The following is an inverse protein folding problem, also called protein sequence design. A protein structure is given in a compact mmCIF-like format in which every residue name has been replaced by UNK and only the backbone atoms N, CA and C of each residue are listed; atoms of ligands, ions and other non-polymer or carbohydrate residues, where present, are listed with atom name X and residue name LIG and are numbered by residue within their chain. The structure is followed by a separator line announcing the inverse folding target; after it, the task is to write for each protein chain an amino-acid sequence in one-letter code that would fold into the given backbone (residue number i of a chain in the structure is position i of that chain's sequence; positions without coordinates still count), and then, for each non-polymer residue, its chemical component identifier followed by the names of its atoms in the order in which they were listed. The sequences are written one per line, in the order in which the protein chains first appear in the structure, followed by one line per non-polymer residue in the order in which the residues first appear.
data_IF_589451647623
#
_entry.id   IF_589451647623
#
_cell.length_a   1.000
_cell.length_b   1.000
_cell.length_c   1.000
_cell.angle_alpha   90.00
_cell.angle_beta   90.00
_cell.angle_gamma   90.00
#
_symmetry.space_group_name_H-M   'P 1'
#
loop_
_entity.id
_entity.type
_entity.pdbx_description
1 polymer ?
#
# COMPACT_ATOMS: atom_id res chain seq x y z
N UNK A 1 -7.34 -18.81 43.45
CA UNK A 1 -7.97 -17.51 43.43
C UNK A 1 -9.26 -17.59 41.83
N UNK A 2 -10.39 -17.65 42.34
CA UNK A 2 -11.27 -17.37 40.98
C UNK A 2 -11.43 -16.13 40.34
N UNK A 3 -11.07 -16.07 39.59
CA UNK A 3 -11.74 -14.80 38.56
C UNK A 3 -13.33 -14.90 37.71
N UNK A 4 -14.34 -14.71 38.39
CA UNK A 4 -15.67 -15.02 37.87
C UNK A 4 -15.69 -14.39 36.25
N UNK A 5 -15.92 -14.61 35.36
CA UNK A 5 -15.45 -14.27 33.81
C UNK A 5 -17.48 -13.20 33.70
N UNK A 6 -17.78 -12.42 33.70
CA UNK A 6 -18.96 -11.92 33.21
C UNK A 6 -19.51 -11.45 31.92
N UNK A 7 -20.02 -12.07 31.45
CA UNK A 7 -20.60 -12.12 29.75
C UNK A 7 -21.61 -11.38 29.86
N UNK A 8 -21.60 -10.10 29.40
CA UNK A 8 -22.48 -9.37 29.14
C UNK A 8 -23.26 -9.79 27.55
N UNK A 9 -24.33 -9.81 27.72
CA UNK A 9 -24.90 -10.01 26.27
C UNK A 9 -25.75 -8.53 25.87
N UNK A 10 -25.21 -7.66 24.88
CA UNK A 10 -25.77 -6.63 23.96
C UNK A 10 -26.82 -6.99 23.32
N UNK A 11 -28.25 -6.84 23.39
CA UNK A 11 -29.43 -7.10 22.45
C UNK A 11 -29.37 -6.15 21.30
N UNK A 12 -28.80 -6.24 19.91
CA UNK A 12 -28.74 -5.47 18.68
C UNK A 12 -30.22 -5.33 18.52
N UNK A 13 -30.64 -4.11 18.50
CA UNK A 13 -32.01 -3.86 18.42
C UNK A 13 -32.03 -3.34 16.30
N UNK A 14 -32.69 -4.41 15.43
CA UNK A 14 -32.58 -3.90 14.13
C UNK A 14 -33.56 -2.92 13.90
N UNK A 15 -33.38 -1.75 13.58
CA UNK A 15 -34.01 -0.72 12.86
C UNK A 15 -34.37 -1.08 11.20
N UNK A 16 -35.22 -1.60 10.82
CA UNK A 16 -35.40 -1.59 9.49
C UNK A 16 -35.84 -0.42 8.95
N UNK A 17 -35.04 0.44 7.78
CA UNK A 17 -35.68 1.63 7.10
C UNK A 17 -36.57 1.39 5.70
N UNK A 18 -37.30 1.96 5.40
CA UNK A 18 -38.10 1.36 3.83
C UNK A 18 -37.43 2.37 3.37
N UNK A 19 -36.98 1.96 2.06
CA UNK A 19 -36.53 2.72 0.45
C UNK A 19 -37.12 2.84 -0.34
N UNK A 20 -37.79 4.60 -0.23
CA UNK A 20 -38.39 4.87 -1.44
C UNK A 20 -37.58 4.86 -2.27
N UNK A 21 -38.15 4.13 -3.25
CA UNK A 21 -37.88 4.76 -4.84
C UNK A 21 -38.81 5.79 -5.64
N UNK A 22 -38.08 6.85 -6.07
CA UNK A 22 -38.67 7.67 -6.80
C UNK A 22 -37.73 7.66 -8.39
N UNK A 23 -38.30 7.09 -9.65
CA UNK A 23 -38.03 7.04 -10.53
C UNK A 23 -37.82 8.78 -11.32
N UNK A 24 -37.49 8.52 -11.99
CA UNK A 24 -37.43 9.91 -12.87
C UNK A 24 -36.64 9.20 -14.89
N UNK A 25 -37.91 8.99 -15.27
CA UNK A 25 -37.30 8.30 -16.92
C UNK A 25 -36.92 9.89 -17.66
N UNK A 26 -35.80 9.47 -18.35
CA UNK A 26 -36.14 10.90 -19.58
C UNK A 26 -35.52 9.93 -20.71
N UNK A 27 -36.51 9.66 -21.27
CA UNK A 27 -36.14 9.01 -23.11
C UNK A 27 -34.99 10.53 -23.86
N UNK A 28 -34.40 9.73 -24.38
CA UNK A 28 -33.37 10.57 -25.57
C UNK A 28 -33.15 9.17 -26.40
N UNK A 29 -34.13 9.62 -27.39
CA UNK A 29 -34.04 8.88 -29.02
C UNK A 29 -32.71 9.36 -29.47
N UNK A 30 -31.69 8.08 -29.50
CA UNK A 30 -30.87 7.80 -30.31
C UNK A 30 -31.13 6.57 -31.10
N UNK A 31 -31.04 7.55 -32.49
CA UNK A 31 -30.95 6.91 -33.82
C UNK A 31 -29.79 5.85 -34.17
N UNK A 32 -30.31 4.28 -34.70
CA UNK A 32 -28.84 3.65 -35.11
C UNK A 32 -28.33 4.47 -36.47
N UNK A 33 -26.92 4.67 -35.83
CA UNK A 33 -26.31 4.78 -37.17
C UNK A 33 -25.68 3.59 -37.45
N UNK A 34 -25.70 2.85 -38.72
CA UNK A 34 -25.44 1.75 -39.27
C UNK A 34 -23.76 1.85 -39.22
N UNK A 35 -22.90 0.46 -39.06
CA UNK A 35 -21.33 0.42 -39.11
C UNK A 35 -21.17 0.40 -40.70
N UNK A 36 -19.70 1.18 -40.98
CA UNK A 36 -19.28 0.71 -42.31
C UNK A 36 -18.83 -0.80 -42.34
N UNK A 37 -19.24 -1.41 -43.57
CA UNK A 37 -18.43 -2.75 -43.81
C UNK A 37 -16.53 -3.56 -43.33
N UNK A 38 -16.48 -4.14 -42.85
CA UNK A 38 -14.95 -4.20 -42.64
C UNK A 38 -14.33 -5.17 -43.42
N UNK A 39 -13.51 -3.99 -44.32
CA UNK A 39 -12.31 -4.93 -45.35
C UNK A 39 -11.66 -6.19 -44.20
N UNK A 40 -11.20 -6.99 -44.97
CA UNK A 40 -10.54 -8.22 -44.35
C UNK A 40 -9.34 -7.97 -43.99
N UNK A 41 -9.14 -7.98 -42.37
CA UNK A 41 -7.91 -7.54 -42.88
C UNK A 41 -6.34 -8.49 -42.40
N UNK A 42 -5.72 -8.71 -43.05
CA UNK A 42 -4.40 -9.65 -43.66
C UNK A 42 -4.03 -10.26 -42.04
N UNK A 43 -4.13 -11.25 -41.96
CA UNK A 43 -3.29 -11.82 -40.60
C UNK A 43 -2.14 -11.97 -40.74
N UNK A 44 -0.89 -10.71 -40.32
CA UNK A 44 0.56 -11.01 -39.87
C UNK A 44 0.80 -11.69 -38.61
N UNK A 45 1.02 -12.41 -39.22
CA UNK A 45 1.55 -14.10 -38.54
C UNK A 45 3.06 -12.83 -37.34
N UNK A 46 2.33 -12.58 -36.37
CA UNK A 46 2.85 -12.24 -35.23
C UNK A 46 4.15 -13.42 -34.62
N UNK A 47 5.46 -13.12 -35.38
CA UNK A 47 6.72 -13.44 -34.86
C UNK A 47 6.59 -13.26 -33.52
N UNK A 48 6.05 -14.45 -32.77
CA UNK A 48 5.79 -14.05 -30.87
C UNK A 48 7.65 -13.46 -30.50
N UNK A 49 7.93 -12.35 -30.01
CA UNK A 49 8.89 -12.43 -29.32
C UNK A 49 9.38 -13.44 -27.71
N UNK A 50 10.02 -13.70 -27.75
CA UNK A 50 10.25 -14.64 -26.68
C UNK A 50 9.82 -14.45 -25.57
N UNK A 51 8.96 -14.83 -24.39
CA UNK A 51 8.66 -14.51 -23.11
C UNK A 51 9.98 -14.89 -22.66
N UNK A 52 10.73 -13.49 -22.37
CA UNK A 52 11.57 -13.35 -21.23
C UNK A 52 10.76 -13.98 -20.11
N UNK A 53 11.23 -15.20 -19.71
CA UNK A 53 11.27 -15.41 -18.40
C UNK A 53 11.80 -14.11 -17.65
N UNK A 54 10.69 -13.17 -17.01
CA UNK A 54 10.53 -12.27 -15.94
C UNK A 54 11.06 -13.03 -14.74
N UNK A 55 11.75 -13.01 -14.58
CA UNK A 55 12.70 -13.83 -12.82
C UNK A 55 11.69 -12.73 -12.33
N UNK A 56 10.58 -13.34 -11.61
CA UNK A 56 9.82 -12.57 -10.43
C UNK A 56 10.81 -11.73 -9.63
N UNK A 57 11.29 -10.84 -10.36
CA UNK A 57 12.34 -10.18 -8.56
C UNK A 57 11.49 -9.61 -8.00
N UNK A 58 11.87 -9.74 -7.00
CA UNK A 58 11.24 -9.82 -5.32
C UNK A 58 11.08 -8.18 -5.11
N UNK A 59 10.24 -7.95 -4.34
CA UNK A 59 10.36 -6.29 -4.27
C UNK A 59 9.98 -5.93 -2.69
N UNK A 60 10.82 -4.65 -2.14
CA UNK A 60 10.99 -4.00 -1.12
C UNK A 60 9.80 -3.04 -0.86
N UNK A 61 9.20 -2.80 0.48
CA UNK A 61 7.87 -1.82 0.33
C UNK A 61 8.56 -1.26 1.70
N UNK A 62 8.91 0.15 2.40
CA UNK A 62 8.50 0.49 3.23
C UNK A 62 7.58 1.30 3.70
N UNK A 63 6.83 1.19 4.56
CA UNK A 63 5.36 1.82 4.34
C UNK A 63 5.88 2.68 6.15
N UNK A 64 5.07 3.70 5.99
CA UNK A 64 5.30 4.79 7.21
C UNK A 64 4.11 5.05 7.55
N UNK A 65 3.84 4.98 8.90
CA UNK A 65 2.26 5.61 9.33
C UNK A 65 2.71 6.25 9.73
N UNK A 66 1.34 7.68 9.73
CA UNK A 66 1.82 9.30 10.53
C UNK A 66 0.06 9.63 11.27
N UNK A 67 -0.08 10.82 11.64
CA UNK A 67 -1.12 11.63 11.68
C UNK A 67 -0.88 12.70 10.93
N UNK A 68 -2.18 13.07 10.78
CA UNK A 68 -2.18 14.66 9.68
C UNK A 68 -1.49 15.57 9.76
N UNK A 69 -1.28 15.78 11.26
CA UNK A 69 -0.80 16.90 12.16
C UNK A 69 0.22 16.28 12.86
N UNK A 70 1.01 15.94 12.09
CA UNK A 70 2.29 15.04 13.67
C UNK A 70 3.13 16.53 14.34
N UNK A 71 3.77 16.28 15.53
CA UNK A 71 4.33 16.85 16.03
C UNK A 71 5.75 16.92 15.10
N UNK A 72 6.45 17.91 15.09
CA UNK A 72 7.82 18.33 14.51
C UNK A 72 8.73 17.39 14.41
N UNK A 73 8.72 16.11 15.80
CA UNK A 73 9.93 15.81 15.71
C UNK A 73 9.71 14.14 14.81
N UNK A 74 8.16 13.77 14.66
CA UNK A 74 7.47 13.03 14.10
C UNK A 74 7.57 13.21 12.49
N UNK A 75 7.28 15.06 12.16
CA UNK A 75 7.72 15.41 10.96
C UNK A 75 9.06 14.72 10.22
N UNK A 76 10.11 15.56 10.79
CA UNK A 76 11.75 15.59 10.52
C UNK A 76 12.04 13.82 10.58
N UNK A 77 11.64 12.92 11.27
CA UNK A 77 11.69 11.76 11.70
C UNK A 77 11.18 10.96 10.28
N UNK A 78 9.71 11.02 9.84
CA UNK A 78 9.04 10.65 8.57
C UNK A 78 9.83 11.44 7.30
N UNK A 79 10.52 12.44 7.46
CA UNK A 79 11.28 12.88 6.03
C UNK A 79 12.36 12.30 6.12
N UNK A 80 13.28 11.77 7.42
CA UNK A 80 15.05 11.52 7.15
C UNK A 80 14.65 9.72 6.80
N UNK A 81 13.74 9.22 6.95
CA UNK A 81 13.23 7.99 6.48
C UNK A 81 12.66 7.88 4.61
N UNK A 82 11.90 8.98 4.37
CA UNK A 82 11.57 9.46 3.14
C UNK A 82 13.16 9.51 1.85
N UNK A 83 14.03 10.55 3.15
CA UNK A 83 15.14 11.09 1.81
C UNK A 83 15.91 10.20 1.79
N UNK A 84 16.39 9.06 2.68
CA UNK A 84 17.54 8.25 2.65
C UNK A 84 17.10 7.11 1.75
N UNK A 85 15.55 6.73 1.80
CA UNK A 85 15.11 5.86 0.54
C UNK A 85 15.19 6.28 -0.96
N UNK A 86 15.31 7.99 -1.04
CA UNK A 86 15.35 8.49 -2.70
C UNK A 86 16.42 8.78 -2.62
N UNK A 87 17.41 9.22 -1.60
CA UNK A 87 18.82 9.38 -2.40
C UNK A 87 19.68 8.09 -2.10
N UNK A 88 19.23 7.04 -1.94
CA UNK A 88 20.21 5.26 -1.78
C UNK A 88 19.61 4.61 -2.89
N UNK A 89 18.42 4.63 -3.11
CA UNK A 89 17.35 3.51 -4.34
C UNK A 89 16.59 4.32 -5.23
N UNK A 90 17.31 5.14 -6.06
CA UNK A 90 16.62 5.47 -6.77
C UNK A 90 16.66 4.95 -8.20
N UNK A 91 17.61 3.76 -8.33
CA UNK A 91 17.30 2.85 -9.29
C UNK A 91 16.11 1.92 -8.77
N UNK A 92 16.43 0.81 -8.40
CA UNK A 92 15.38 0.50 -7.10
C UNK A 92 14.00 0.77 -7.51
N UNK A 93 13.20 2.11 -6.94
CA UNK A 93 12.47 3.15 -7.16
C UNK A 93 12.15 3.19 -8.41
N UNK A 94 12.88 3.66 -9.22
CA UNK A 94 12.51 3.71 -10.69
C UNK A 94 11.76 2.37 -11.58
N UNK A 95 12.63 1.37 -11.06
CA UNK A 95 12.41 -0.60 -11.32
C UNK A 95 11.21 -0.83 -10.45
N UNK A 96 10.91 -0.37 -9.59
CA UNK A 96 9.45 -0.49 -8.59
C UNK A 96 10.44 -1.98 -7.78
N UNK A 97 11.03 -1.95 -7.91
CA UNK A 97 12.15 -3.09 -6.62
C UNK A 97 11.80 -2.61 -5.37
N UNK A 98 12.29 -1.28 -5.10
CA UNK A 98 12.21 -0.65 -4.09
C UNK A 98 10.34 0.50 -4.00
N UNK A 99 9.72 0.22 -2.77
CA UNK A 99 8.71 1.45 -2.86
C UNK A 99 8.44 2.07 -1.53
N UNK A 100 8.45 3.00 -1.34
CA UNK A 100 8.28 4.05 -0.11
C UNK A 100 6.59 4.64 -0.43
N UNK A 101 5.81 4.01 0.54
CA UNK A 101 4.44 4.75 1.17
C UNK A 101 4.15 5.23 2.58
N UNK A 102 3.70 6.49 2.46
CA UNK A 102 3.45 7.07 3.25
C UNK A 102 1.87 7.32 3.50
N UNK A 103 1.22 7.05 4.94
CA UNK A 103 0.01 6.51 5.20
C UNK A 103 -0.28 7.30 6.19
N UNK A 104 -1.08 8.73 6.36
CA UNK A 104 -2.30 9.63 6.61
C UNK A 104 -3.01 8.33 8.05
N UNK A 105 -2.86 8.00 9.05
CA UNK A 105 -3.61 7.09 9.77
C UNK A 105 -4.94 7.79 9.81
N UNK A 106 -5.25 8.92 10.24
CA UNK A 106 -6.22 9.74 10.41
C UNK A 106 -7.01 10.10 9.43
N UNK A 107 -6.87 9.50 8.24
CA UNK A 107 -7.54 9.57 6.79
C UNK A 107 -8.39 9.00 6.77
N UNK A 108 -9.66 9.19 7.05
CA UNK A 108 -10.78 8.16 6.56
C UNK A 108 -10.58 7.28 4.80
N UNK A 109 -9.36 7.66 4.60
CA UNK A 109 -9.59 6.98 3.06
C UNK A 109 -8.59 5.69 3.32
N UNK A 110 -7.70 6.03 4.51
CA UNK A 110 -6.76 5.04 5.04
C UNK A 110 -7.64 3.69 6.14
N UNK A 111 -8.52 4.02 5.94
CA UNK A 111 -8.94 2.94 7.73
C UNK A 111 -8.69 1.26 7.54
N UNK A 112 -9.06 1.07 5.84
CA UNK A 112 -8.57 -0.22 6.11
C UNK A 112 -7.36 -0.83 5.61
N UNK A 113 -6.21 0.27 5.04
CA UNK A 113 -4.60 -0.16 5.23
C UNK A 113 -4.54 -0.09 6.56
N UNK A 114 -4.92 0.61 7.42
CA UNK A 114 -4.33 1.12 9.14
C UNK A 114 -5.30 -0.58 9.30
N UNK A 115 -6.03 -0.98 9.48
CA UNK A 115 -6.86 -2.22 9.71
C UNK A 115 -5.77 -3.20 9.57
N UNK A 116 -5.64 -3.27 8.27
CA UNK A 116 -5.14 -4.69 7.74
C UNK A 116 -3.36 -4.77 7.95
N UNK A 117 -2.83 -4.22 8.47
CA UNK A 117 -1.60 -3.65 9.21
C UNK A 117 -1.33 -3.66 10.43
N UNK A 118 -2.85 -3.81 10.96
CA UNK A 118 -2.96 -3.40 12.86
C UNK A 118 -1.99 -2.06 13.09
N UNK A 119 -1.89 -1.28 12.67
CA UNK A 119 -0.86 0.06 12.97
C UNK A 119 -0.99 1.08 13.76
N UNK A 120 -0.52 1.28 14.73
CA UNK A 120 -0.39 2.32 15.29
C UNK A 120 0.40 3.85 14.34
N UNK A 121 -0.16 5.03 14.52
CA UNK A 121 0.19 6.28 14.22
C UNK A 121 2.15 6.15 14.56
N UNK A 122 2.67 6.21 13.63
CA UNK A 122 4.01 6.35 13.54
C UNK A 122 5.02 5.21 13.33
N UNK A 123 4.10 3.86 13.30
CA UNK A 123 4.59 2.55 12.88
C UNK A 123 5.63 2.87 11.62
N UNK A 124 6.43 1.86 11.09
CA UNK A 124 7.23 1.57 10.50
C UNK A 124 6.77 -0.05 9.63
N UNK A 125 6.67 -0.29 8.74
CA UNK A 125 7.06 -1.85 8.43
C UNK A 125 7.08 -1.94 7.19
N UNK A 126 8.09 -3.18 6.99
CA UNK A 126 8.94 -3.54 5.90
C UNK A 126 7.97 -4.71 5.01
N UNK A 127 7.56 -4.35 3.81
CA UNK A 127 6.58 -5.36 2.98
C UNK A 127 8.17 -5.81 2.04
N UNK A 128 8.16 -7.37 2.09
CA UNK A 128 8.89 -8.09 0.99
C UNK A 128 8.26 -9.09 0.30
N UNK A 129 8.22 -8.78 -0.99
CA UNK A 129 7.34 -9.86 -2.03
C UNK A 129 8.52 -10.81 -2.62
N UNK A 130 7.89 -12.11 -2.81
CA UNK A 130 8.79 -12.70 -3.37
C UNK A 130 7.97 -13.54 -4.10
N UNK A 131 7.49 -13.88 -5.62
CA UNK A 131 6.55 -14.34 -6.44
C UNK A 131 5.57 -14.35 -5.77
N UNK A 132 4.59 -15.20 -5.34
CA UNK A 132 3.01 -15.09 -4.50
C UNK A 132 3.30 -14.72 -2.95
N UNK A 133 4.61 -14.92 -2.46
CA UNK A 133 4.69 -14.64 -1.03
C UNK A 133 4.97 -12.84 -0.89
N UNK A 134 4.54 -13.29 0.47
CA UNK A 134 4.19 -11.62 0.68
C UNK A 134 4.78 -12.03 2.28
N UNK A 135 5.50 -10.58 2.94
CA UNK A 135 6.20 -10.93 4.62
C UNK A 135 5.55 -9.47 4.96
N UNK A 136 5.05 -9.20 6.11
CA UNK A 136 4.53 -8.00 6.47
C UNK A 136 5.56 -8.12 8.12
N UNK A 137 6.61 -6.88 8.35
CA UNK A 137 6.95 -7.00 9.34
C UNK A 137 7.33 -5.46 10.16
N UNK A 138 7.18 -5.26 11.09
CA UNK A 138 7.00 -4.19 11.94
C UNK A 138 8.36 -3.55 12.13
N UNK A 139 9.18 -2.67 11.80
CA UNK A 139 10.47 -2.36 12.26
C UNK A 139 10.02 -1.37 13.60
N UNK A 140 10.41 -1.69 14.87
CA UNK A 140 10.56 -0.87 16.04
C UNK A 140 11.77 -0.58 16.66
N UNK A 141 13.19 -0.99 15.80
CA UNK A 141 13.95 -0.91 16.31
C UNK A 141 14.66 1.14 16.12
N UNK A 142 14.19 1.19 14.85
CA UNK A 142 14.09 2.52 14.35
C UNK A 142 13.93 3.77 15.61
N UNK A 143 13.09 3.07 16.39
CA UNK A 143 12.29 4.34 17.19
C UNK A 143 13.39 4.53 18.21
N UNK A 144 14.71 3.68 18.82
CA UNK A 144 15.87 3.85 19.23
C UNK A 144 16.43 5.39 18.74
N UNK A 145 16.13 6.01 17.31
CA UNK A 145 17.00 6.40 16.55
C UNK A 145 16.43 7.89 16.34
N UNK A 146 15.60 7.57 16.99
CA UNK A 146 14.41 9.16 16.57
C UNK A 146 15.16 10.26 17.21
N UNK A 147 15.33 11.56 17.20
CA UNK A 147 16.38 12.42 16.94
C UNK A 147 17.75 12.40 16.52
N UNK A 148 17.98 11.24 15.62
CA UNK A 148 19.29 11.88 15.13
C UNK A 148 19.09 11.30 13.58
N UNK A 149 18.68 12.09 12.91
CA UNK A 149 18.45 11.91 11.67
C UNK A 149 19.40 10.87 10.91
N UNK A 150 20.64 11.40 10.94
CA UNK A 150 21.91 10.52 10.23
C UNK A 150 21.87 9.34 10.73
N UNK A 151 21.35 8.95 11.81
CA UNK A 151 21.38 7.25 12.45
C UNK A 151 19.88 7.41 11.81
N UNK A 152 18.95 7.06 11.85
CA UNK A 152 17.76 7.17 11.02
C UNK A 152 17.99 6.81 9.41
N UNK A 153 18.43 7.77 8.94
CA UNK A 153 18.98 7.44 7.90
C UNK A 153 19.86 6.50 7.21
N UNK A 154 20.78 6.37 7.90
CA UNK A 154 21.61 4.79 7.60
C UNK A 154 21.63 3.56 7.85
N UNK A 155 20.09 3.80 9.05
CA UNK A 155 19.87 2.47 9.56
C UNK A 155 18.58 2.38 8.51
N UNK A 156 17.90 2.97 8.46
CA UNK A 156 17.21 2.77 6.78
C UNK A 156 17.47 2.14 5.44
N UNK A 157 19.08 2.63 5.30
CA UNK A 157 19.27 2.46 3.86
C UNK A 157 20.26 0.83 4.36
N UNK A 158 20.40 0.37 5.88
CA UNK A 158 20.97 -0.52 6.19
C UNK A 158 19.72 -1.90 5.77
N UNK A 159 18.66 -1.21 6.41
CA UNK A 159 17.56 -2.18 6.30
C UNK A 159 17.27 -2.87 4.78
N UNK A 160 16.85 -1.69 3.96
CA UNK A 160 16.39 -1.84 2.80
C UNK A 160 17.82 -2.96 2.33
N UNK A 161 18.62 -2.29 1.74
CA UNK A 161 20.24 -3.13 1.52
C UNK A 161 19.95 -5.04 2.29
N UNK A 162 19.62 -4.91 3.29
CA UNK A 162 19.33 -6.11 4.04
C UNK A 162 18.25 -6.67 3.67
N UNK A 163 17.29 -6.45 3.25
CA UNK A 163 15.92 -7.09 2.98
C UNK A 163 16.10 -7.30 1.16
N UNK A 164 16.87 -6.38 0.13
CA UNK A 164 17.32 -6.54 -0.80
C UNK A 164 18.16 -7.82 -1.16
N UNK A 165 19.18 -8.13 -0.34
CA UNK A 165 19.87 -9.39 -0.38
C UNK A 165 19.38 -10.38 -0.18
N UNK A 166 18.42 -10.39 0.81
CA UNK A 166 17.82 -11.57 0.94
C UNK A 166 16.59 -12.04 -0.36
N UNK A 167 16.09 -11.07 -1.55
CA UNK A 167 15.59 -11.36 -2.03
C UNK A 167 16.92 -12.05 -3.24
N UNK A 168 17.91 -12.00 -3.54
CA UNK A 168 18.35 -12.45 -4.27
C UNK A 168 19.25 -13.78 -4.45
#
# INVERSE_FOLDING_TARGET
MSKTLRIVAAAFLFVVIPLALVGCSEDADVTPVAPPAAEPAEVVSADDPPLSEETAAGSVEVVYFHIANPCDCMAVFGEAVADSINANFEAELASGVVSFVDVVSDDPANVATVEDFDSQPSDIFVVTRVGDVTSVEPDYDIWSLMGDNEAVAQYVKSLVETKLAELA
#
